data_IF_598096382127
#
_entry.id   IF_598096382127
#
_cell.length_a   1.000
_cell.length_b   1.000
_cell.length_c   1.000
_cell.angle_alpha   90.00
_cell.angle_beta   90.00
_cell.angle_gamma   90.00
#
_symmetry.space_group_name_H-M   'P 1'
#
loop_
_entity.id
_entity.type
_entity.pdbx_description
1 polymer ?
#
# COMPACT_ATOMS: atom_id res chain seq x y z
N UNK A 1 5.29 5.11 -6.46
CA UNK A 1 4.82 3.71 -6.25
C UNK A 1 5.59 2.93 -5.67
N UNK A 2 6.89 1.93 -5.98
CA UNK A 2 7.18 0.70 -5.52
C UNK A 2 8.64 1.49 -4.04
N UNK A 3 8.75 2.12 -4.08
CA UNK A 3 9.67 2.84 -2.82
C UNK A 3 8.70 3.07 -2.08
N UNK A 4 7.79 3.64 -1.92
CA UNK A 4 6.37 4.28 -0.52
C UNK A 4 6.23 2.98 -0.78
N UNK A 5 5.63 2.35 -0.98
CA UNK A 5 5.00 0.79 -1.00
C UNK A 5 5.97 -0.07 -0.16
N UNK A 6 7.45 -0.43 -0.84
CA UNK A 6 7.97 -0.81 0.04
C UNK A 6 8.16 -0.11 1.71
N UNK A 7 8.36 1.08 1.63
CA UNK A 7 8.42 1.78 2.88
C UNK A 7 6.92 1.56 3.96
N UNK A 8 6.23 1.81 3.34
CA UNK A 8 4.77 1.48 4.18
C UNK A 8 4.92 -0.21 4.14
N UNK A 9 5.17 -0.94 3.81
CA UNK A 9 5.50 -2.59 4.03
C UNK A 9 6.13 -2.74 5.17
N UNK A 10 7.00 -1.69 5.36
CA UNK A 10 7.84 -2.08 6.73
C UNK A 10 7.78 -1.32 8.03
N UNK A 11 6.35 -0.56 7.93
CA UNK A 11 5.66 0.39 8.57
C UNK A 11 4.82 -0.97 10.11
N UNK A 12 5.41 -0.48 10.82
CA UNK A 12 4.51 -1.27 11.78
C UNK A 12 3.19 -1.69 12.15
N UNK A 13 2.58 -0.71 10.81
CA UNK A 13 0.98 -0.27 11.09
C UNK A 13 0.27 -2.10 11.19
N UNK A 14 -0.87 -2.05 11.84
CA UNK A 14 -1.21 -3.31 12.12
C UNK A 14 -2.32 -3.52 11.07
N UNK A 15 -2.40 -4.40 9.95
CA UNK A 15 -3.27 -4.89 9.32
C UNK A 15 -4.32 -6.40 9.42
N UNK A 16 -5.13 -6.04 10.09
CA UNK A 16 -6.27 -7.03 11.02
C UNK A 16 -7.02 -7.52 9.12
N UNK A 17 -6.93 -8.83 9.67
CA UNK A 17 -7.85 -9.86 8.39
C UNK A 17 -9.00 -9.10 9.08
N UNK A 18 -10.49 -8.83 7.67
CA UNK A 18 -11.58 -8.75 8.15
C UNK A 18 -12.85 -9.68 7.98
N UNK A 19 -12.15 -10.03 5.67
CA UNK A 19 -13.14 -11.45 5.55
C UNK A 19 -12.47 -12.18 4.92
N UNK A 20 -12.01 -13.30 4.94
CA UNK A 20 -11.29 -14.60 4.38
C UNK A 20 -12.49 -15.35 3.86
N UNK A 21 -12.84 -15.35 2.25
CA UNK A 21 -13.65 -16.47 1.10
C UNK A 21 -12.93 -17.50 0.55
N UNK A 22 -13.22 -18.05 0.45
CA UNK A 22 -12.47 -19.09 -0.88
C UNK A 22 -11.61 -18.50 -1.93
N UNK A 23 -12.03 -17.51 -2.58
CA UNK A 23 -10.94 -16.07 -3.67
C UNK A 23 -10.22 -15.36 -3.29
N UNK A 24 -11.06 -14.65 -2.10
CA UNK A 24 -10.33 -13.68 -1.68
C UNK A 24 -10.27 -13.53 0.05
N UNK A 25 -9.10 -12.74 0.33
CA UNK A 25 -9.02 -12.23 1.56
C UNK A 25 -9.32 -10.28 1.73
N UNK A 26 -10.21 -9.87 2.68
CA UNK A 26 -9.88 -8.48 3.08
C UNK A 26 -9.23 -7.89 4.03
N UNK A 27 -8.10 -7.15 4.03
CA UNK A 27 -7.41 -6.75 5.03
C UNK A 27 -7.64 -5.20 5.22
N UNK A 28 -7.60 -4.67 6.48
CA UNK A 28 -8.44 -3.16 6.67
C UNK A 28 -6.58 -2.48 7.68
N UNK A 29 -6.51 -1.55 6.68
CA UNK A 29 -5.39 -0.70 7.06
C UNK A 29 -5.62 0.77 7.20
N UNK A 30 -5.24 1.24 8.73
CA UNK A 30 -5.64 2.77 9.29
C UNK A 30 -4.54 3.49 7.97
N UNK A 31 -5.67 4.98 7.93
CA UNK A 31 -5.19 5.82 6.89
C UNK A 31 -3.87 6.68 8.32
N UNK A 32 -3.28 7.45 7.73
CA UNK A 32 -2.66 8.70 7.87
C UNK A 32 -1.53 7.71 8.64
N UNK A 33 -1.29 8.41 10.00
CA UNK A 33 -0.22 8.05 10.73
C UNK A 33 -0.55 7.21 11.90
N UNK A 34 -1.93 6.94 11.87
CA UNK A 34 -2.52 5.95 12.60
C UNK A 34 -1.93 4.20 12.62
N UNK A 35 -1.58 3.53 13.44
CA UNK A 35 -1.34 2.66 13.72
C UNK A 35 -1.94 0.71 13.54
N UNK A 36 -3.08 1.12 14.24
CA UNK A 36 -4.28 0.82 14.41
C UNK A 36 -5.76 0.96 13.87
N UNK A 37 -6.29 0.00 13.17
CA UNK A 37 -7.98 -0.04 12.80
C UNK A 37 -8.78 0.35 14.00
N UNK A 38 -9.87 1.73 13.91
CA UNK A 38 -11.18 1.76 14.98
C UNK A 38 -12.20 0.91 14.91
N UNK A 39 -12.52 0.08 15.45
CA UNK A 39 -14.03 -0.21 15.56
C UNK A 39 -15.04 0.88 15.76
N UNK A 40 -15.72 1.44 14.66
CA UNK A 40 -17.00 2.37 15.04
C UNK A 40 -17.85 1.53 15.50
N UNK A 41 -18.49 1.57 16.74
CA UNK A 41 -19.60 0.58 17.22
C UNK A 41 -20.70 1.44 16.69
N UNK A 42 -20.85 3.38 16.69
CA UNK A 42 -21.88 3.19 16.10
C UNK A 42 -22.43 4.05 14.79
N UNK A 43 -23.71 3.46 14.25
CA UNK A 43 -23.78 3.53 12.63
C UNK A 43 -23.72 5.68 12.38
N UNK A 44 -23.19 5.88 11.27
CA UNK A 44 -22.92 7.37 11.50
C UNK A 44 -25.02 7.57 10.95
N UNK A 45 -24.77 9.20 11.21
CA UNK A 45 -25.98 9.65 11.13
C UNK A 45 -26.23 10.76 9.99
N UNK A 46 -24.98 11.37 10.03
CA UNK A 46 -24.50 12.40 8.65
C UNK A 46 -23.71 12.06 7.66
N UNK A 47 -24.08 12.64 6.08
CA UNK A 47 -22.81 12.21 5.52
C UNK A 47 -21.12 12.66 5.92
N UNK A 48 -20.98 14.20 6.26
CA UNK A 48 -20.02 13.94 7.21
C UNK A 48 -18.97 12.93 7.92
N UNK A 49 -20.28 12.60 9.31
CA UNK A 49 -19.40 11.60 9.86
C UNK A 49 -19.39 10.59 8.88
N UNK A 50 -19.94 10.07 8.10
CA UNK A 50 -19.37 8.64 7.12
C UNK A 50 -18.37 9.31 6.66
N UNK A 51 -18.02 10.48 5.79
CA UNK A 51 -17.02 10.76 4.93
C UNK A 51 -15.73 10.49 5.90
N UNK A 52 -15.85 11.36 7.24
CA UNK A 52 -15.05 11.09 8.05
C UNK A 52 -14.41 9.68 8.50
N UNK A 53 -15.39 8.68 8.74
CA UNK A 53 -15.28 7.40 9.47
C UNK A 53 -14.80 6.80 7.78
N UNK A 54 -15.20 6.98 6.91
CA UNK A 54 -14.93 6.20 5.51
C UNK A 54 -13.71 5.80 4.84
N UNK A 55 -12.65 7.39 5.59
CA UNK A 55 -11.68 8.07 4.96
C UNK A 55 -10.14 7.33 6.22
N UNK A 56 -10.92 7.40 7.21
CA UNK A 56 -9.84 6.71 7.99
C UNK A 56 -9.10 5.84 7.95
N UNK A 57 -9.98 5.00 7.39
CA UNK A 57 -9.25 3.26 6.95
C UNK A 57 -9.41 2.71 5.62
N UNK A 58 -8.47 2.43 4.85
CA UNK A 58 -8.43 1.50 3.78
C UNK A 58 -8.73 -0.09 3.77
N UNK A 59 -9.42 -0.29 3.07
CA UNK A 59 -9.85 -1.90 2.79
C UNK A 59 -9.28 -2.13 1.58
N UNK A 60 -8.90 -3.46 1.64
CA UNK A 60 -8.09 -3.81 0.30
C UNK A 60 -8.34 -5.29 0.44
N UNK A 61 -8.85 -6.12 -0.88
CA UNK A 61 -9.05 -7.19 -0.89
C UNK A 61 -7.85 -7.45 -1.78
N UNK A 62 -7.44 -8.72 -1.65
CA UNK A 62 -6.44 -9.72 -2.20
C UNK A 62 -6.77 -10.62 -2.44
N UNK A 63 -6.81 -11.09 -4.07
CA UNK A 63 -6.67 -12.31 -4.13
C UNK A 63 -5.54 -13.51 -3.51
N UNK A 64 -6.29 -14.99 -3.08
CA UNK A 64 -5.36 -16.17 -2.34
C UNK A 64 -4.31 -16.09 -3.41
N UNK A 65 -4.50 -16.51 -4.71
CA UNK A 65 -3.72 -16.70 -5.67
C UNK A 65 -2.26 -15.58 -5.75
N UNK A 66 -1.65 -16.24 -5.30
CA UNK A 66 -0.24 -15.17 -4.93
C UNK A 66 0.28 -14.31 -6.41
N UNK A 67 -0.56 -14.92 -7.44
CA UNK A 67 0.34 -14.58 -9.04
C UNK A 67 -0.72 -13.14 -9.25
N UNK A 68 -1.77 -13.71 -9.02
CA UNK A 68 -2.83 -12.63 -9.39
C UNK A 68 -3.16 -11.50 -7.96
N UNK A 69 -1.79 -11.14 -7.38
CA UNK A 69 -2.16 -9.91 -6.25
C UNK A 69 -2.15 -8.84 -7.07
N UNK A 70 -2.10 -8.59 -8.65
CA UNK A 70 -2.12 -7.09 -8.61
C UNK A 70 -3.24 -6.75 -9.11
N UNK A 71 -4.66 -8.27 -9.11
CA UNK A 71 -5.87 -7.86 -9.34
C UNK A 71 -6.68 -7.53 -8.02
N UNK A 72 -6.21 -7.74 -7.38
CA UNK A 72 -6.38 -6.84 -5.81
C UNK A 72 -7.07 -5.56 -5.85
N UNK A 73 -7.67 -5.01 -4.82
CA UNK A 73 -8.57 -3.77 -5.37
C UNK A 73 -8.65 -3.07 -3.93
N UNK A 74 -8.32 -1.73 -3.96
CA UNK A 74 -8.25 -0.85 -3.10
C UNK A 74 -9.51 0.23 -3.04
N UNK A 75 -10.15 0.83 -1.89
CA UNK A 75 -11.05 2.09 -1.36
C UNK A 75 -9.86 3.49 -1.80
N UNK A 76 -8.88 3.38 -1.15
CA UNK A 76 -8.33 4.64 -1.07
C UNK A 76 -8.39 5.18 -1.97
N UNK A 77 -8.17 6.52 -2.24
CA UNK A 77 -8.34 7.34 -3.56
C UNK A 77 -7.13 7.67 -4.70
N UNK A 78 -6.05 6.86 -4.36
CA UNK A 78 -5.18 6.99 -5.64
C UNK A 78 -5.40 5.31 -6.34
N UNK A 79 -6.02 4.69 -5.17
CA UNK A 79 -6.38 3.17 -6.51
C UNK A 79 -7.30 3.50 -7.23
N UNK A 80 -8.52 3.92 -6.58
CA UNK A 80 -10.05 4.64 -7.51
C UNK A 80 -9.47 5.65 -8.92
N UNK A 81 -8.52 6.08 -8.70
CA UNK A 81 -7.76 6.83 -9.61
C UNK A 81 -6.99 6.29 -10.65
N UNK A 82 -5.78 5.34 -10.01
CA UNK A 82 -4.81 5.09 -10.84
C UNK A 82 -4.82 2.94 -10.89
N UNK A 83 -6.24 2.50 -10.55
CA UNK A 83 -6.38 1.09 -10.32
C UNK A 83 -5.19 0.35 -9.92
N UNK A 84 -4.34 1.41 -9.03
CA UNK A 84 -2.85 0.70 -8.47
C UNK A 84 -2.65 1.66 -7.33
N UNK A 85 -2.14 1.08 -5.97
CA UNK A 85 -1.67 2.36 -4.73
C UNK A 85 -0.63 1.38 -3.87
N UNK A 86 -0.42 1.69 -3.10
CA UNK A 86 0.83 1.74 -2.53
C UNK A 86 0.29 0.95 -0.92
N UNK A 87 -0.89 0.45 -1.06
CA UNK A 87 -1.71 -0.38 -0.26
C UNK A 87 -1.54 -1.56 -0.81
N UNK A 88 -2.42 -1.58 -2.36
CA UNK A 88 -2.08 -3.23 -2.61
C UNK A 88 -0.62 -3.41 -2.78
N UNK A 89 -0.04 -2.78 -3.57
CA UNK A 89 1.69 -3.38 -3.67
C UNK A 89 2.58 -3.47 -2.36
N UNK A 90 2.15 -2.65 -1.72
CA UNK A 90 2.62 -2.85 0.50
C UNK A 90 2.48 -4.03 0.74
N UNK A 91 0.86 -4.51 0.65
CA UNK A 91 0.31 -5.65 1.25
C UNK A 91 0.87 -6.63 0.42
N UNK A 92 0.56 -6.75 -0.60
CA UNK A 92 1.49 -8.01 -1.33
C UNK A 92 2.74 -7.97 -1.00
N UNK A 93 3.59 -7.05 -0.90
CA UNK A 93 4.91 -7.25 -0.44
C UNK A 93 5.09 -7.96 1.45
N UNK A 94 4.06 -7.28 2.24
CA UNK A 94 3.97 -8.32 3.54
C UNK A 94 3.86 -9.42 3.68
N UNK A 95 2.49 -9.96 2.78
CA UNK A 95 2.02 -11.29 2.35
C UNK A 95 3.03 -11.93 1.49
N UNK A 96 4.54 -11.56 1.53
CA UNK A 96 5.38 -11.85 0.45
C UNK A 96 4.86 -12.44 -0.89
N UNK A 97 4.04 -11.92 -1.74
CA UNK A 97 3.45 -12.30 -2.84
C UNK A 97 4.18 -11.86 -4.24
N UNK A 98 5.33 -11.15 -4.11
CA UNK A 98 5.75 -10.03 -4.52
C UNK A 98 6.93 -9.34 -3.99
N UNK A 99 8.14 -9.82 -4.68
CA UNK A 99 9.44 -9.04 -4.41
C UNK A 99 9.43 -7.94 -4.42
N UNK A 100 10.04 -6.84 -3.94
CA UNK A 100 10.33 -5.31 -4.22
C UNK A 100 11.35 -5.03 -5.31
N UNK A 101 11.33 -4.63 -6.28
CA UNK A 101 12.90 -3.94 -7.38
C UNK A 101 13.87 -3.65 -6.19
N UNK A 102 15.32 -3.97 -6.53
CA UNK A 102 16.18 -3.47 -6.03
C UNK A 102 16.44 -1.97 -5.47
N UNK A 103 15.63 -1.16 -6.88
CA UNK A 103 16.11 0.20 -6.36
C UNK A 103 14.99 0.48 -5.26
N UNK A 104 14.01 0.23 -4.78
CA UNK A 104 12.85 0.68 -4.05
C UNK A 104 13.81 -0.44 -2.42
N UNK A 105 14.61 -0.79 -2.64
CA UNK A 105 15.32 -1.83 -1.54
C UNK A 105 16.21 -0.64 -1.01
N UNK A 106 17.23 0.11 -2.01
CA UNK A 106 18.31 1.23 -1.89
C UNK A 106 18.14 2.11 -1.08
N UNK A 107 16.64 2.96 -0.58
CA UNK A 107 16.48 3.92 -0.09
C UNK A 107 15.90 4.01 1.19
N UNK A 108 16.92 4.61 1.99
CA UNK A 108 16.39 4.27 3.44
C UNK A 108 14.68 4.86 4.42
N UNK A 109 14.55 3.98 4.70
CA UNK A 109 13.45 4.75 5.29
C UNK A 109 13.26 6.18 6.05
N UNK A 110 12.09 6.72 5.43
CA UNK A 110 11.98 8.37 5.83
C UNK A 110 12.87 9.27 4.95
N UNK A 111 13.75 8.65 4.13
CA UNK A 111 14.51 9.56 3.40
C UNK A 111 13.89 9.91 2.22
N UNK A 112 14.11 10.88 1.11
CA UNK A 112 13.73 11.23 -0.18
C UNK A 112 15.20 10.78 -0.38
N UNK A 113 15.11 10.24 -2.37
CA UNK A 113 16.47 10.31 -2.75
C UNK A 113 17.17 11.69 -2.69
N UNK A 114 18.34 11.61 -2.99
CA UNK A 114 18.99 13.07 -3.24
C UNK A 114 19.01 13.48 -4.64
N UNK A 115 18.34 14.85 -4.87
CA UNK A 115 18.60 15.14 -6.28
C UNK A 115 20.08 15.28 -6.85
N UNK A 116 19.86 14.44 -8.20
CA UNK A 116 20.74 14.29 -9.30
C UNK A 116 20.62 12.73 -9.60
N UNK A 117 21.48 12.78 -10.81
CA UNK A 117 21.27 11.14 -11.18
C UNK A 117 21.94 10.00 -11.15
N UNK A 118 21.09 9.16 -10.85
CA UNK A 118 21.46 7.50 -9.60
C UNK A 118 22.61 7.27 -10.24
N UNK A 119 24.05 6.60 -9.70
CA UNK A 119 25.07 6.60 -9.78
C UNK A 119 25.36 5.18 -10.34
N UNK A 120 24.19 4.25 -10.28
CA UNK A 120 23.86 2.74 -11.01
C UNK A 120 23.46 3.59 -12.76
N UNK A 121 23.23 4.27 -12.84
CA UNK A 121 23.07 4.82 -14.41
C UNK A 121 24.05 5.62 -15.24
N UNK A 122 25.25 5.49 -14.75
CA UNK A 122 26.64 5.92 -15.25
C UNK A 122 27.22 5.42 -16.63
N UNK A 123 26.71 4.23 -17.19
CA UNK A 123 27.05 3.45 -18.20
C UNK A 123 26.57 4.53 -19.25
N UNK A 124 25.27 5.09 -19.16
CA UNK A 124 24.79 5.74 -20.56
C UNK A 124 25.28 6.56 -21.14
N UNK A 125 26.32 7.27 -20.83
CA UNK A 125 27.51 7.86 -21.09
C UNK A 125 28.45 7.81 -22.25
N UNK A 126 28.41 7.09 -23.67
CA UNK A 126 29.31 6.70 -24.12
C UNK A 126 29.68 8.29 -25.18
N UNK A 127 30.49 9.10 -25.15
CA UNK A 127 30.50 10.20 -25.72
C UNK A 127 31.39 9.48 -26.87
N UNK A 128 30.98 9.31 -28.04
CA UNK A 128 32.48 8.91 -29.04
C UNK A 128 33.05 9.89 -29.76
#
# INVERSE_FOLDING_TARGET
>A
MWTESYQWAKLSKQVPLKNSTELVCSYRIPAGSDLDCKNYEKPWETFDEYKEQHFREWEVIMPREKENWLHGTCNCPKFLKDYICKHLVGLAIRLKHVQPPSEARAIPIGMKRKRGRPAKAKKALIVQ
#
